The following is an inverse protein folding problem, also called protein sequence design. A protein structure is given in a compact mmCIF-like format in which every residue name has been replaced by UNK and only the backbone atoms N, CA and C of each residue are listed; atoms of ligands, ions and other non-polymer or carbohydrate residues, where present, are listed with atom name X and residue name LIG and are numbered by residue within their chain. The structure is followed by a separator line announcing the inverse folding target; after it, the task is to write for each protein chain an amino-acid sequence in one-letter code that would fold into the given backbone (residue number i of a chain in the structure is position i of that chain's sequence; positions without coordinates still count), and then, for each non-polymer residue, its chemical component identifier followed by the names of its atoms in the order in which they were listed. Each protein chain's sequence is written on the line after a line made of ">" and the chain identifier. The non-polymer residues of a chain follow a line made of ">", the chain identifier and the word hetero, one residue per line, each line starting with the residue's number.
data_IF_702315310317
#
_entry.id   IF_702315310317
#
_cell.length_a   1.000
_cell.length_b   1.000
_cell.length_c   1.000
_cell.angle_alpha   90.00
_cell.angle_beta   90.00
_cell.angle_gamma   90.00
#
_symmetry.space_group_name_H-M   'P 1'
#
loop_
_entity.id
_entity.type
_entity.pdbx_description
1 polymer ?
#
# COMPACT_ATOMS: atom_id res chain seq x y z
N UNK A 1 11.40 -24.48 -22.91
CA UNK A 1 10.15 -25.18 -22.02
C UNK A 1 8.59 -24.67 -22.56
N UNK A 2 7.90 -24.79 -23.15
CA UNK A 2 6.31 -24.19 -23.49
C UNK A 2 5.88 -23.99 -22.58
N UNK A 3 5.71 -22.81 -21.77
CA UNK A 3 4.13 -22.46 -20.65
C UNK A 3 3.06 -22.72 -21.73
N UNK A 4 2.26 -23.64 -21.27
CA UNK A 4 0.97 -24.09 -21.83
C UNK A 4 -0.34 -23.18 -21.35
N UNK A 5 -0.92 -22.83 -22.07
CA UNK A 5 -1.70 -21.33 -22.75
C UNK A 5 -3.04 -21.64 -21.00
N UNK A 6 -2.89 -22.79 -20.40
CA UNK A 6 -3.53 -22.73 -19.06
C UNK A 6 -3.10 -22.39 -18.36
N UNK A 7 -1.73 -22.38 -17.92
CA UNK A 7 -0.94 -21.68 -17.28
C UNK A 7 -0.39 -19.94 -17.39
N UNK A 8 -0.67 -19.75 -19.04
CA UNK A 8 -0.43 -18.21 -19.14
C UNK A 8 -1.92 -17.58 -18.98
N UNK A 9 -3.11 -18.53 -19.23
CA UNK A 9 -4.68 -17.89 -18.83
C UNK A 9 -4.80 -17.48 -17.20
N UNK A 10 -4.16 -18.65 -16.27
CA UNK A 10 -4.34 -18.53 -14.75
C UNK A 10 -2.93 -17.59 -14.31
N UNK A 11 -1.96 -17.56 -15.11
CA UNK A 11 -0.85 -16.42 -14.57
C UNK A 11 -1.64 -14.68 -14.69
N UNK A 12 -2.35 -15.08 -15.95
CA UNK A 12 -2.92 -13.38 -16.20
C UNK A 12 -4.32 -13.47 -15.31
N UNK A 13 -5.26 -14.25 -14.83
CA UNK A 13 -6.44 -14.33 -13.94
C UNK A 13 -5.81 -13.62 -12.30
N UNK A 14 -4.27 -14.54 -12.48
CA UNK A 14 -4.12 -14.20 -10.93
C UNK A 14 -2.92 -12.71 -10.74
N UNK A 15 -2.55 -12.38 -11.42
CA UNK A 15 -1.84 -10.87 -11.94
C UNK A 15 -2.92 -9.63 -11.84
N UNK A 16 -4.28 -10.16 -12.58
CA UNK A 16 -5.69 -9.04 -12.53
C UNK A 16 -6.34 -9.41 -11.33
N UNK A 17 -6.27 -10.16 -10.31
CA UNK A 17 -6.74 -10.36 -9.62
C UNK A 17 -5.93 -9.95 -8.43
N UNK A 18 -4.57 -9.52 -8.42
CA UNK A 18 -3.84 -9.01 -7.73
C UNK A 18 -3.85 -7.58 -7.94
N UNK A 19 -3.76 -6.84 -9.38
CA UNK A 19 -4.37 -5.62 -9.93
C UNK A 19 -6.05 -4.81 -8.58
N UNK A 20 -6.77 -6.21 -9.20
CA UNK A 20 -8.12 -5.58 -8.46
C UNK A 20 -7.62 -5.22 -7.12
N UNK A 21 -6.99 -6.48 -6.14
CA UNK A 21 -7.28 -6.31 -4.85
C UNK A 21 -6.24 -4.70 -4.57
N UNK A 22 -5.36 -4.33 -5.05
CA UNK A 22 -4.59 -3.17 -4.80
C UNK A 22 -5.37 -2.24 -5.23
N UNK A 23 -6.01 -2.03 -6.35
CA UNK A 23 -7.13 -0.91 -6.71
C UNK A 23 -8.19 -0.56 -5.33
N UNK A 24 -8.62 -1.94 -4.79
CA UNK A 24 -9.14 -1.47 -3.93
C UNK A 24 -8.88 -1.28 -2.49
N UNK A 25 -7.41 -1.66 -2.30
CA UNK A 25 -6.69 -0.86 -0.88
C UNK A 25 -6.79 0.37 -1.26
N UNK A 26 -6.18 0.38 -2.20
CA UNK A 26 -5.52 2.48 -3.04
C UNK A 26 -7.47 3.31 -2.62
N UNK A 27 -8.62 2.70 -3.15
CA UNK A 27 -9.61 2.93 -2.82
C UNK A 27 -9.97 3.71 -1.59
N UNK A 28 -9.85 2.42 -0.62
CA UNK A 28 -9.98 2.84 0.42
C UNK A 28 -8.89 3.37 1.44
N UNK A 29 -8.28 3.92 0.70
CA UNK A 29 -7.17 4.96 1.72
C UNK A 29 -7.76 6.39 1.41
N UNK A 30 -7.83 6.99 0.23
CA UNK A 30 -8.35 8.40 -0.04
C UNK A 30 -9.28 8.12 -1.02
N UNK A 31 -10.17 7.25 -1.64
CA UNK A 31 -10.82 7.91 -2.34
C UNK A 31 -12.61 8.41 -2.05
N UNK A 32 -13.04 9.53 -2.87
CA UNK A 32 -14.46 9.77 -2.45
C UNK A 32 -15.25 9.07 -3.39
N UNK A 33 -16.40 8.17 -2.62
CA UNK A 33 -17.38 7.38 -3.68
C UNK A 33 -18.27 8.59 -2.92
N UNK A 34 -19.43 9.00 -4.26
CA UNK A 34 -20.34 9.64 -3.86
C UNK A 34 -21.73 9.63 -4.59
N UNK A 35 -23.02 9.78 -4.44
CA UNK A 35 -23.99 9.57 -4.84
C UNK A 35 -24.62 10.09 -5.04
N UNK A 36 -24.80 10.99 -5.97
CA UNK A 36 -25.71 12.16 -6.24
C UNK A 36 -27.47 11.77 -6.73
N UNK A 37 -28.40 12.23 -6.03
CA UNK A 37 -29.90 11.81 -6.72
C UNK A 37 -29.90 13.30 -7.44
N UNK A 38 -30.49 13.23 -8.95
CA UNK A 38 -31.29 14.07 -9.46
C UNK A 38 -32.19 14.45 -9.31
N UNK A 39 -32.95 15.17 -9.75
CA UNK A 39 -34.39 15.48 -9.36
C UNK A 39 -35.49 14.62 -10.29
N UNK A 40 -35.06 13.96 -11.54
CA UNK A 40 -35.94 12.64 -11.92
C UNK A 40 -35.16 11.57 -11.54
N UNK A 41 -35.17 11.13 -10.23
CA UNK A 41 -35.44 9.64 -9.52
C UNK A 41 -34.45 8.90 -9.79
N UNK A 42 -33.42 9.31 -10.97
CA UNK A 42 -32.12 8.35 -11.49
C UNK A 42 -30.58 8.91 -9.93
N UNK A 43 -30.12 8.25 -9.46
CA UNK A 43 -29.48 7.83 -8.59
C UNK A 43 -28.30 7.60 -9.40
N UNK A 44 -27.02 8.57 -9.45
CA UNK A 44 -25.73 8.94 -10.30
C UNK A 44 -24.78 8.40 -8.90
N UNK A 45 -24.18 7.30 -8.96
CA UNK A 45 -22.97 7.07 -8.35
C UNK A 45 -21.81 6.92 -8.79
N UNK A 46 -21.05 7.76 -8.39
CA UNK A 46 -19.60 8.14 -8.98
C UNK A 46 -18.78 7.79 -7.89
N UNK A 47 -17.68 7.42 -8.50
CA UNK A 47 -16.14 7.13 -7.47
C UNK A 47 -15.42 8.21 -8.55
N UNK A 48 -14.96 8.91 -7.70
CA UNK A 48 -13.55 10.15 -8.04
C UNK A 48 -12.13 9.24 -6.82
N UNK A 49 -11.43 9.65 -7.51
CA UNK A 49 -9.90 9.29 -6.83
C UNK A 49 -8.83 10.61 -7.35
N UNK A 50 -9.05 11.55 -6.13
CA UNK A 50 -7.84 12.82 -6.67
C UNK A 50 -6.10 12.22 -6.26
N UNK A 51 -5.49 13.20 -7.13
CA UNK A 51 -3.99 13.23 -6.86
C UNK A 51 -3.51 14.42 -7.28
N UNK A 52 -2.46 14.65 -6.48
CA UNK A 52 -1.53 16.12 -6.99
C UNK A 52 -0.77 15.33 -8.34
N UNK A 53 -0.61 16.47 -9.51
CA UNK A 53 -0.53 16.27 -10.64
C UNK A 53 1.03 15.50 -10.33
N UNK A 54 1.81 15.59 -9.98
CA UNK A 54 3.43 15.36 -9.37
C UNK A 54 3.05 13.27 -9.50
N UNK A 55 1.87 13.21 -9.23
CA UNK A 55 1.83 11.39 -8.92
C UNK A 55 0.02 11.35 -10.32
N UNK A 56 0.27 11.67 -10.65
CA UNK A 56 -0.69 11.43 -12.31
C UNK A 56 -0.92 10.43 -12.45
N UNK A 57 0.36 10.13 -12.70
CA UNK A 57 0.60 8.65 -13.49
C UNK A 57 -0.42 7.37 -12.97
N UNK A 58 -0.71 7.48 -11.54
CA UNK A 58 -1.26 6.47 -10.79
C UNK A 58 -3.33 6.68 -11.57
N UNK A 59 -3.28 7.79 -11.62
CA UNK A 59 -5.21 7.83 -12.17
C UNK A 59 -5.04 7.09 -13.59
N UNK A 60 -4.27 7.54 -14.79
CA UNK A 60 -4.30 6.88 -16.08
C UNK A 60 -3.96 5.45 -15.96
N UNK A 61 -2.95 5.09 -14.78
CA UNK A 61 -3.15 3.31 -14.31
C UNK A 61 -4.57 3.05 -14.09
N UNK A 62 -5.35 3.33 -13.01
CA UNK A 62 -6.20 3.33 -12.67
C UNK A 62 -7.19 3.46 -13.77
N UNK A 63 -6.95 4.30 -14.56
CA UNK A 63 -8.52 4.31 -16.09
C UNK A 63 -8.18 2.96 -16.75
N UNK A 64 -6.31 2.68 -16.95
CA UNK A 64 -6.34 1.31 -18.13
C UNK A 64 -6.65 0.08 -17.28
N UNK A 65 -6.64 0.18 -16.04
CA UNK A 65 -7.06 -0.84 -15.35
C UNK A 65 -8.21 -1.34 -15.36
N UNK A 66 -9.50 -0.19 -15.54
CA UNK A 66 -10.90 -0.59 -15.24
C UNK A 66 -11.48 -0.47 -16.89
N UNK A 67 -10.68 0.11 -17.72
CA UNK A 67 -11.31 0.34 -19.26
C UNK A 67 -12.09 1.44 -19.86
N UNK A 68 -12.50 2.44 -18.69
CA UNK A 68 -13.29 3.13 -18.73
C UNK A 68 -13.16 4.78 -17.29
N UNK A 69 -14.07 5.27 -17.58
CA UNK A 69 -13.56 6.56 -16.96
C UNK A 69 -12.91 7.67 -17.63
N UNK A 70 -12.78 8.68 -17.07
CA UNK A 70 -12.10 10.20 -17.58
C UNK A 70 -11.29 10.63 -16.19
N UNK A 71 -10.00 11.31 -16.74
CA UNK A 71 -8.62 11.97 -15.84
C UNK A 71 -9.42 13.25 -16.42
N UNK A 72 -9.18 14.22 -15.92
CA UNK A 72 -9.15 15.91 -15.57
C UNK A 72 -7.85 16.07 -14.92
N UNK A 73 -7.30 16.81 -15.69
CA UNK A 73 -6.12 17.52 -15.44
C UNK A 73 -6.68 19.39 -14.75
N UNK A 74 -6.63 19.54 -13.72
CA UNK A 74 -6.79 21.09 -13.27
C UNK A 74 -5.32 21.26 -12.12
N UNK A 75 -5.56 21.92 -11.43
CA UNK A 75 -4.80 22.33 -10.03
C UNK A 75 -4.43 20.73 -9.64
N UNK A 76 -5.02 20.03 -9.53
CA UNK A 76 -4.84 18.38 -8.78
C UNK A 76 -5.27 17.71 -10.43
N UNK A 77 -4.84 16.12 -10.11
CA UNK A 77 -5.75 15.20 -11.18
C UNK A 77 -6.50 14.47 -10.50
N UNK A 78 -7.96 14.88 -11.55
CA UNK A 78 -8.94 13.78 -11.01
C UNK A 78 -9.50 12.58 -11.89
N UNK A 79 -9.17 11.39 -11.77
CA UNK A 79 -10.08 10.85 -11.97
C UNK A 79 -11.34 10.62 -11.58
N UNK A 80 -12.44 10.00 -12.35
CA UNK A 80 -13.57 10.25 -12.19
C UNK A 80 -14.45 9.38 -12.92
N UNK A 81 -15.75 8.41 -12.64
CA UNK A 81 -16.43 7.22 -13.40
C UNK A 81 -17.61 7.52 -12.42
N UNK A 82 -18.92 7.96 -13.26
CA UNK A 82 -19.82 8.15 -13.03
C UNK A 82 -20.71 6.90 -13.67
N UNK A 83 -21.00 5.87 -13.59
CA UNK A 83 -21.46 4.71 -14.19
C UNK A 83 -22.28 3.82 -12.96
N UNK A 84 -23.42 3.60 -12.43
CA UNK A 84 -23.67 2.37 -11.44
C UNK A 84 -23.45 1.00 -11.97
N UNK A 85 -23.80 0.45 -13.04
CA UNK A 85 -23.60 -0.73 -13.21
C UNK A 85 -22.22 -1.46 -13.65
N UNK A 86 -20.70 -0.48 -13.97
CA UNK A 86 -19.95 -0.77 -13.89
C UNK A 86 -19.56 -0.42 -12.14
N UNK A 87 -19.65 0.67 -11.15
CA UNK A 87 -19.16 0.50 -9.78
C UNK A 87 -19.54 -0.92 -9.31
N UNK A 88 -20.70 -0.73 -9.30
CA UNK A 88 -21.39 -2.60 -9.19
C UNK A 88 -21.01 -3.50 -8.99
N UNK A 89 -19.94 -3.76 -9.90
CA UNK A 89 -19.06 -4.66 -10.57
C UNK A 89 -17.72 -4.56 -9.64
N UNK A 90 -17.25 -3.39 -9.33
CA UNK A 90 -16.20 -3.22 -8.56
C UNK A 90 -16.50 -3.87 -6.64
N UNK A 91 -17.89 -3.13 -6.36
CA UNK A 91 -17.76 -3.56 -4.76
C UNK A 91 -18.00 -5.43 -4.48
N UNK A 92 -18.43 -6.37 -5.57
CA UNK A 92 -18.45 -7.54 -4.67
C UNK A 92 -17.51 -8.82 -4.39
N UNK A 93 -16.91 -7.76 -4.79
CA UNK A 93 -15.31 -8.80 -4.78
C UNK A 93 -15.20 -9.35 -3.06
N UNK A 94 -14.88 -10.54 -3.22
CA UNK A 94 -14.12 -11.37 -2.03
C UNK A 94 -12.32 -10.74 -1.56
N UNK A 95 -12.55 -9.86 -0.66
CA UNK A 95 -10.92 -9.88 -0.31
C UNK A 95 -10.31 -11.26 -0.13
N UNK A 96 -9.82 -11.47 -1.11
CA UNK A 96 -8.73 -12.97 -1.37
C UNK A 96 -7.36 -12.89 -1.35
N UNK A 97 -6.82 -11.65 -1.71
CA UNK A 97 -5.45 -11.43 -1.23
C UNK A 97 -5.26 -10.58 -0.34
N UNK A 98 -4.87 -10.29 0.94
CA UNK A 98 -4.85 -9.25 1.85
C UNK A 98 -3.18 -8.28 1.86
N UNK A 99 -2.67 -9.29 0.36
CA UNK A 99 -1.16 -8.47 0.45
C UNK A 99 -0.94 -7.46 -0.70
N UNK A 100 -1.66 -7.78 -1.54
CA UNK A 100 -2.12 -6.64 -3.09
C UNK A 100 -3.02 -5.73 -2.40
N UNK A 101 -4.07 -5.87 -1.62
CA UNK A 101 -4.78 -4.80 -1.06
C UNK A 101 -4.30 -4.09 0.08
N UNK A 102 -3.34 -4.64 0.43
CA UNK A 102 -2.08 -3.44 1.72
C UNK A 102 -1.39 -2.72 0.83
N UNK A 103 -0.72 -2.89 0.09
CA UNK A 103 -0.34 -2.52 -1.39
C UNK A 103 -0.79 -1.52 -2.37
N UNK A 104 -1.89 -1.26 -2.41
CA UNK A 104 -2.59 -0.71 -2.74
C UNK A 104 -2.71 0.56 -1.53
N UNK A 105 -3.43 0.05 -0.11
CA UNK A 105 -3.56 1.07 0.95
C UNK A 105 -2.21 1.86 1.32
N UNK A 106 -1.13 1.09 1.02
CA UNK A 106 0.13 1.92 1.49
C UNK A 106 0.24 2.85 0.53
N UNK A 107 -0.02 2.55 -1.08
CA UNK A 107 0.11 3.65 -2.29
C UNK A 107 -0.49 4.55 -1.65
N UNK A 108 -1.48 4.36 -0.98
CA UNK A 108 -2.50 5.48 -0.91
C UNK A 108 -2.10 6.45 0.10
N UNK A 109 -1.89 5.75 1.30
CA UNK A 109 -1.73 6.34 2.59
C UNK A 109 -0.49 6.13 3.55
N UNK A 110 0.92 5.63 3.22
CA UNK A 110 1.63 4.75 3.65
C UNK A 110 2.67 5.52 3.95
N UNK A 111 3.72 5.76 4.83
CA UNK A 111 4.91 6.27 5.12
C UNK A 111 5.78 5.54 6.00
N UNK A 112 6.67 5.01 4.97
CA UNK A 112 8.19 4.51 5.10
C UNK A 112 9.13 5.77 6.14
N UNK A 113 9.33 5.55 7.17
CA UNK A 113 10.23 6.87 8.17
C UNK A 113 11.31 5.50 8.17
N UNK A 114 11.89 6.53 8.60
CA UNK A 114 13.40 6.60 9.05
C UNK A 114 13.88 7.33 10.00
N UNK A 115 13.99 7.17 11.30
CA UNK A 115 14.14 8.35 12.63
C UNK A 115 15.90 8.00 13.00
N UNK A 116 16.07 9.03 12.92
CA UNK A 116 17.76 9.31 13.45
C UNK A 116 17.89 10.21 15.30
N UNK A 117 17.78 8.55 16.19
CA UNK A 117 17.61 9.88 17.49
C UNK A 117 18.83 9.85 17.66
N UNK A 118 18.92 10.93 18.25
CA UNK A 118 20.09 11.74 19.01
C UNK A 118 20.47 11.07 20.38
N UNK A 119 21.48 10.47 21.15
CA UNK A 119 21.38 10.45 22.53
C UNK A 119 22.56 11.07 22.95
N UNK A 120 22.35 12.28 23.77
CA UNK A 120 23.23 13.17 24.20
C UNK A 120 24.31 12.77 25.27
N UNK A 121 23.81 11.28 25.82
CA UNK A 121 24.82 10.42 26.89
C UNK A 121 25.50 9.87 25.62
N UNK A 122 25.28 9.30 24.47
CA UNK A 122 26.35 8.63 23.60
C UNK A 122 26.61 9.53 22.57
N UNK A 123 26.97 10.77 21.46
CA UNK A 123 27.17 11.05 20.81
C UNK A 123 27.22 10.53 19.19
N UNK A 124 28.45 9.66 19.66
CA UNK A 124 28.89 8.84 18.39
C UNK A 124 28.36 7.63 18.50
N UNK A 125 27.10 7.20 18.99
CA UNK A 125 26.14 6.30 18.40
C UNK A 125 25.12 7.07 18.10
N UNK A 126 24.53 7.11 17.04
CA UNK A 126 23.03 7.67 16.23
C UNK A 126 22.54 6.47 16.93
N UNK A 127 21.05 6.15 17.22
CA UNK A 127 20.56 5.43 17.04
C UNK A 127 19.21 5.69 15.62
N UNK A 128 19.23 4.32 14.90
CA UNK A 128 18.32 4.28 13.93
C UNK A 128 16.96 3.43 14.21
N UNK A 129 15.56 4.35 13.84
CA UNK A 129 14.57 3.46 13.88
C UNK A 129 14.01 3.51 12.73
N UNK A 130 13.35 2.44 12.01
CA UNK A 130 12.71 1.88 11.17
C UNK A 130 10.89 2.37 11.98
N UNK A 131 9.91 2.66 10.97
CA UNK A 131 8.79 2.26 10.97
C UNK A 131 7.92 2.48 9.71
N UNK A 132 6.73 1.59 9.68
CA UNK A 132 5.50 1.89 8.58
C UNK A 132 4.49 2.34 8.86
N UNK A 133 4.02 3.73 8.84
CA UNK A 133 2.98 4.42 9.45
C UNK A 133 1.91 3.96 8.56
N UNK A 134 0.64 4.34 8.49
CA UNK A 134 -0.54 4.24 7.48
C UNK A 134 -1.19 4.87 8.48
N UNK A 135 -1.97 6.33 8.21
CA UNK A 135 -2.72 6.94 9.00
C UNK A 135 -4.49 6.90 8.20
N UNK A 136 -5.74 6.39 8.94
CA UNK A 136 -6.96 6.28 8.25
C UNK A 136 -8.08 7.13 10.02
N UNK A 137 -9.51 7.55 8.43
CA UNK A 137 -10.36 7.97 9.55
C UNK A 137 -10.81 7.01 10.52
N UNK A 138 -10.67 5.67 9.45
CA UNK A 138 -11.53 4.56 10.00
C UNK A 138 -10.76 3.40 10.32
N UNK A 139 -10.56 3.09 11.89
CA UNK A 139 -9.71 1.87 12.19
C UNK A 139 -9.68 0.45 11.46
N UNK A 140 -10.99 -0.01 11.06
CA UNK A 140 -11.76 -1.20 10.69
C UNK A 140 -11.01 -0.88 9.63
N UNK A 141 -10.74 -0.52 9.16
CA UNK A 141 -10.17 -0.84 7.42
C UNK A 141 -8.69 -1.30 7.43
N UNK A 142 -8.23 -1.43 8.87
CA UNK A 142 -6.61 -1.55 9.12
C UNK A 142 -6.96 -2.78 9.98
N UNK A 143 -7.77 -3.33 10.50
CA UNK A 143 -8.37 -4.48 11.39
C UNK A 143 -7.52 -6.29 10.65
N UNK A 144 -7.89 -5.94 9.78
CA UNK A 144 -7.58 -7.33 8.93
C UNK A 144 -6.09 -7.42 8.65
N UNK A 145 -4.92 -6.73 8.79
CA UNK A 145 -3.62 -6.71 8.53
C UNK A 145 -2.89 -6.59 10.06
N UNK A 146 -3.91 -6.74 11.01
CA UNK A 146 -2.92 -6.80 12.15
C UNK A 146 -2.65 -8.31 12.40
N UNK A 147 -3.00 -9.10 12.62
CA UNK A 147 -2.74 -10.21 12.87
C UNK A 147 -1.76 -11.01 12.04
N UNK A 148 -1.04 -10.54 10.91
CA UNK A 148 -0.33 -10.84 9.73
C UNK A 148 0.98 -10.02 9.87
N UNK A 149 0.36 -8.48 10.19
CA UNK A 149 1.84 -7.98 10.23
C UNK A 149 2.08 -7.18 11.69
N UNK A 150 0.90 -7.25 12.71
CA UNK A 150 1.62 -7.08 13.92
C UNK A 150 1.53 -5.33 13.87
N UNK A 151 2.04 -4.54 14.70
CA UNK A 151 2.22 -2.99 15.15
C UNK A 151 1.29 -2.92 16.10
N UNK A 152 1.33 -1.61 16.31
CA UNK A 152 0.39 -0.83 17.17
C UNK A 152 -0.41 0.07 16.57
N UNK A 153 -1.63 0.61 17.31
CA UNK A 153 -2.80 1.36 17.03
C UNK A 153 -2.69 2.42 17.76
N UNK A 154 -2.87 3.79 17.38
CA UNK A 154 -2.95 4.67 18.58
C UNK A 154 -3.65 5.40 17.88
N UNK A 155 -5.28 5.92 18.62
CA UNK A 155 -6.09 7.23 17.92
C UNK A 155 -5.01 8.61 17.97
N UNK A 156 -5.64 9.29 17.09
CA UNK A 156 -4.87 10.48 17.61
C UNK A 156 -6.18 11.35 18.17
N UNK A 157 -6.17 11.99 19.30
CA UNK A 157 -7.15 12.45 19.71
C UNK A 157 -7.43 14.01 19.45
N UNK A 158 -6.37 14.44 18.40
CA UNK A 158 -6.58 16.02 17.66
C UNK A 158 -7.64 16.19 16.43
N UNK A 159 -7.63 15.23 16.22
CA UNK A 159 -8.07 14.52 14.69
C UNK A 159 -8.89 13.16 14.30
N UNK A 160 -9.22 12.51 15.03
CA UNK A 160 -10.26 11.51 15.07
C UNK A 160 -9.92 10.62 13.54
N UNK A 161 -8.73 10.03 14.17
CA UNK A 161 -7.72 9.11 13.00
C UNK A 161 -6.87 8.41 13.89
N UNK A 162 -6.78 7.28 13.17
CA UNK A 162 -6.14 6.26 13.56
C UNK A 162 -5.24 5.68 13.18
N UNK A 163 -3.97 5.57 13.61
CA UNK A 163 -2.49 5.91 13.18
C UNK A 163 -1.89 4.25 13.54
N UNK A 164 -1.78 3.25 12.42
CA UNK A 164 -0.96 2.32 12.63
C UNK A 164 0.44 2.01 12.10
N UNK A 165 1.37 1.57 13.49
CA UNK A 165 2.44 2.03 13.19
C UNK A 165 3.32 0.30 12.98
N UNK A 166 4.21 -0.07 12.49
CA UNK A 166 4.41 -0.82 12.41
C UNK A 166 6.09 -0.40 12.90
N UNK A 167 7.06 -1.06 13.98
CA UNK A 167 8.71 -0.69 14.57
C UNK A 167 9.00 -2.28 14.91
N UNK A 168 8.40 -2.94 15.24
CA UNK A 168 9.05 -4.05 15.42
C UNK A 168 10.25 -4.78 14.54
N UNK A 169 11.36 -5.18 14.82
CA UNK A 169 11.91 -5.97 14.05
C UNK A 169 11.29 -6.56 12.44
N UNK A 170 10.74 -7.99 13.51
CA UNK A 170 10.31 -9.22 12.84
C UNK A 170 9.74 -8.93 11.89
N UNK A 171 8.35 -7.45 12.51
CA UNK A 171 7.27 -7.18 11.84
C UNK A 171 7.70 -6.52 10.43
N UNK A 172 9.00 -5.92 10.63
CA UNK A 172 9.21 -4.94 9.46
C UNK A 172 9.54 -5.75 8.48
N UNK A 173 10.68 -7.30 8.59
CA UNK A 173 11.03 -8.27 7.53
C UNK A 173 10.00 -8.60 6.96
N UNK A 174 8.37 -8.88 7.86
CA UNK A 174 7.65 -9.61 7.03
C UNK A 174 6.79 -8.23 6.11
N UNK A 175 7.10 -7.15 6.53
CA UNK A 175 6.52 -5.86 5.32
C UNK A 175 7.35 -6.38 4.40
N UNK A 176 8.62 -6.40 4.18
CA UNK A 176 10.21 -5.87 3.29
C UNK A 176 9.36 -7.49 2.69
N UNK A 177 8.75 -8.67 2.94
CA UNK A 177 8.57 -9.88 2.02
C UNK A 177 7.47 -9.82 1.48
N UNK A 178 6.40 -8.78 2.05
CA UNK A 178 5.32 -8.74 1.70
C UNK A 178 5.40 -7.45 0.36
N UNK A 179 6.01 -6.70 0.73
CA UNK A 179 6.20 -5.57 -0.55
C UNK A 179 6.77 -6.31 -1.78
N UNK A 180 7.86 -6.84 -1.27
CA UNK A 180 9.03 -7.68 -2.72
C UNK A 180 7.72 -8.68 -3.30
N UNK A 181 7.04 -9.34 -3.20
CA UNK A 181 5.84 -10.57 -3.17
C UNK A 181 4.66 -9.33 -4.13
N UNK A 182 4.58 -8.87 -3.51
CA UNK A 182 3.36 -7.73 -4.15
C UNK A 182 3.78 -5.89 -3.64
N UNK A 183 4.01 -5.74 -5.32
CA UNK A 183 4.82 -4.61 -5.07
C UNK A 183 3.85 -3.28 -5.28
N UNK A 184 4.21 -1.83 -4.66
CA UNK A 184 3.43 -0.91 -5.07
C UNK A 184 4.21 -0.38 -6.26
N UNK A 185 2.77 0.15 -6.73
CA UNK A 185 2.77 0.88 -8.32
C UNK A 185 2.42 2.58 -8.07
N UNK A 186 2.81 3.40 -6.96
CA UNK A 186 3.11 4.39 -6.74
C UNK A 186 4.40 4.63 -6.73
N UNK A 187 4.99 6.10 -6.72
CA UNK A 187 5.96 6.84 -6.43
C UNK A 187 6.76 6.23 -4.95
N UNK A 188 5.76 5.75 -3.95
CA UNK A 188 5.98 5.14 -2.42
C UNK A 188 6.86 3.65 -2.88
N UNK A 189 6.93 3.15 -4.81
CA UNK A 189 8.01 1.98 -4.58
C UNK A 189 9.34 2.78 -4.37
N UNK A 190 9.58 3.73 -4.96
CA UNK A 190 11.04 4.48 -4.84
C UNK A 190 10.96 4.70 -3.44
N UNK A 191 10.20 4.87 -2.34
CA UNK A 191 10.75 5.35 -0.75
C UNK A 191 11.14 4.42 -0.50
N UNK A 192 10.25 3.27 -0.45
CA UNK A 192 10.54 1.37 -0.50
C UNK A 192 11.44 0.94 -0.14
N UNK A 193 11.88 1.44 -1.52
CA UNK A 193 13.28 0.70 -1.85
C UNK A 193 14.77 1.47 -1.00
N UNK A 194 14.66 2.30 -0.91
CA UNK A 194 15.64 3.78 -0.32
C UNK A 194 15.49 3.31 1.01
N UNK A 195 14.43 2.94 1.40
CA UNK A 195 13.76 2.66 2.83
C UNK A 195 14.87 1.16 3.08
N UNK A 196 14.37 0.07 2.36
CA UNK A 196 14.56 -1.19 3.03
C UNK A 196 16.67 -1.35 2.59
N UNK A 197 17.24 -0.20 1.68
CA UNK A 197 18.98 -0.09 1.20
C UNK A 197 19.67 0.61 2.60
N UNK A 198 18.17 1.77 3.22
CA UNK A 198 18.91 1.94 4.08
C UNK A 198 19.05 1.00 5.74
N UNK A 199 17.71 0.39 5.63
CA UNK A 199 17.36 -0.45 6.56
C UNK A 199 18.62 -1.81 6.43
N UNK A 200 19.01 -2.01 5.52
CA UNK A 200 20.29 -3.07 5.03
C UNK A 200 22.12 -2.25 5.26
N UNK A 201 22.13 -1.09 5.13
CA UNK A 201 23.62 -0.42 5.60
C UNK A 201 23.37 -0.39 7.19
N UNK A 202 22.21 -0.34 7.66
CA UNK A 202 22.28 -0.21 9.25
C UNK A 202 22.44 -1.43 9.54
N UNK A 203 22.14 -2.85 9.28
CA UNK A 203 22.09 -3.92 9.44
C UNK A 203 23.44 -4.60 9.50
N UNK A 204 24.06 -4.11 8.13
CA UNK A 204 25.85 -4.49 8.04
C UNK A 204 26.73 -3.77 8.83
N UNK A 205 26.39 -2.47 9.50
CA UNK A 205 27.00 -1.81 10.87
C UNK A 205 26.71 -2.78 11.89
N UNK A 206 25.87 -3.48 12.31
CA UNK A 206 25.19 -4.39 13.26
C UNK A 206 25.83 -6.24 13.61
N UNK A 207 26.42 -6.18 12.13
CA UNK A 207 26.70 -7.41 12.11
C UNK A 207 25.70 -8.64 11.30
N UNK A 208 24.34 -7.93 11.41
CA UNK A 208 23.01 -9.06 10.99
C UNK A 208 23.23 -8.62 9.35
N UNK A 209 23.38 -9.53 8.47
CA UNK A 209 23.20 -9.36 7.07
C UNK A 209 21.85 -9.60 6.77
N UNK A 210 20.83 -8.74 5.99
CA UNK A 210 19.61 -9.14 5.04
C UNK A 210 20.29 -9.28 3.71
N UNK A 211 19.45 -10.27 3.23
CA UNK A 211 20.07 -10.75 1.94
C UNK A 211 18.41 -10.30 1.10
N UNK A 212 18.81 -9.57 -0.04
CA UNK A 212 17.35 -9.57 -0.62
C UNK A 212 17.37 -10.75 -1.63
N UNK A 213 18.30 -11.46 -2.07
CA UNK A 213 17.78 -12.39 -3.07
C UNK A 213 18.62 -14.34 -2.36
N UNK A 214 17.32 -14.95 -2.82
CA UNK A 214 17.10 -16.30 -2.06
C UNK A 214 16.28 -16.31 -1.04
N UNK A 215 15.22 -17.07 -0.88
CA UNK A 215 14.72 -17.64 -0.15
C UNK A 215 15.34 -18.49 0.76
N UNK A 216 14.91 -18.57 1.77
CA UNK A 216 16.67 -19.18 3.06
C UNK A 216 17.72 -18.81 3.28
N UNK A 217 18.41 -18.48 4.08
CA UNK A 217 18.31 -19.22 5.56
C UNK A 217 18.30 -18.05 6.36
N UNK A 218 17.40 -18.27 7.64
CA UNK A 218 17.84 -17.43 9.31
C UNK A 218 19.05 -18.41 9.71
N UNK A 219 20.51 -18.36 9.37
CA UNK A 219 21.29 -18.69 10.25
C UNK A 219 21.09 -18.89 11.53
N UNK A 220 20.89 -19.65 12.23
CA UNK A 220 21.62 -19.65 13.64
C UNK A 220 22.74 -20.04 13.90
N UNK A 221 23.56 -19.16 15.29
CA UNK A 221 25.02 -19.16 15.39
C UNK A 221 25.76 -17.79 14.95
N UNK A 222 25.85 -17.21 15.37
CA UNK A 222 26.90 -17.18 16.54
C UNK A 222 26.68 -16.10 17.90
N UNK A 223 26.96 -16.29 19.08
CA UNK A 223 26.75 -16.48 20.33
C UNK A 223 25.30 -16.06 21.19
#
# INVERSE_FOLDING_TARGET
>A
MFTTTTQVLRSSETARGKSWQWLIGFIESKSCLSVARKSHKTEEFSLSVSRPLKDIQVLYYIKGLLGYGHVKLLTIGKYYVANKKLLMNIFPFKCSSDGARLAGLVDGEGVFLVSFKHNPKAPKKKNVSFSLIISQVKGVVLEPFFDKLGGRIRKNDKGDTFKWEIREKEDLIRVVRLFKKYSLWTKKRVDFLKWCKTLELTNYKSGLRYSPNHGESFGRETL
#
